data_IF_038691900171
#
_entry.id   IF_038691900171
#
_cell.length_a   1.000
_cell.length_b   1.000
_cell.length_c   1.000
_cell.angle_alpha   90.00
_cell.angle_beta   90.00
_cell.angle_gamma   90.00
#
_symmetry.space_group_name_H-M   'P 1'
#
loop_
_entity.id
_entity.type
_entity.pdbx_description
1 polymer ?
#
# COMPACT_ATOMS: atom_id res chain seq x y z
N UNK A 1 -8.68 18.14 11.21
CA UNK A 1 -7.45 18.62 10.32
C UNK A 1 -7.78 18.65 9.17
N UNK A 2 -7.04 19.77 8.27
CA UNK A 2 -7.46 19.94 7.17
C UNK A 2 -7.21 18.72 6.14
N UNK A 3 -8.58 18.13 5.42
CA UNK A 3 -8.43 16.55 4.79
C UNK A 3 -7.26 16.99 3.26
N UNK A 4 -6.18 16.86 3.73
CA UNK A 4 -5.58 17.05 2.24
C UNK A 4 -5.30 15.97 2.08
N UNK A 5 -5.72 15.96 0.62
CA UNK A 5 -5.21 14.93 -0.33
C UNK A 5 -4.51 14.68 -0.89
N UNK A 6 -3.81 13.62 -0.84
CA UNK A 6 -2.19 12.65 -1.44
C UNK A 6 -1.64 13.70 -2.80
N UNK A 7 -0.84 13.91 -2.75
CA UNK A 7 -0.03 14.07 -3.79
C UNK A 7 -0.12 13.23 -5.09
N UNK A 8 -0.90 13.79 -6.06
CA UNK A 8 -0.90 12.10 -7.69
C UNK A 8 0.14 12.48 -8.69
N UNK A 9 0.97 11.27 -9.08
CA UNK A 9 1.51 11.56 -10.17
C UNK A 9 2.13 10.46 -10.83
N UNK A 10 2.95 10.01 -11.92
CA UNK A 10 2.95 8.90 -12.76
C UNK A 10 4.20 8.46 -11.81
N UNK A 11 4.71 7.51 -11.31
CA UNK A 11 6.13 7.07 -10.96
C UNK A 11 6.07 7.30 -9.47
N UNK A 12 4.67 7.71 -8.49
CA UNK A 12 4.66 7.88 -6.81
C UNK A 12 4.34 6.27 -6.21
N UNK A 13 4.75 6.16 -5.28
CA UNK A 13 4.81 5.02 -4.43
C UNK A 13 3.38 5.38 -3.83
N UNK A 14 1.62 4.82 -4.10
CA UNK A 14 0.92 5.36 -3.93
C UNK A 14 0.02 4.25 -2.90
N UNK A 15 0.37 2.69 -3.02
CA UNK A 15 0.01 2.04 -2.07
C UNK A 15 1.25 0.74 -1.82
N UNK A 16 0.90 0.33 -0.49
CA UNK A 16 1.51 -0.57 -0.42
C UNK A 16 1.23 -1.52 0.79
N UNK A 17 1.30 -3.04 0.34
CA UNK A 17 0.59 -4.18 1.15
C UNK A 17 1.36 -5.02 2.22
N UNK A 18 1.62 -4.87 3.27
CA UNK A 18 2.18 -5.48 4.24
C UNK A 18 1.81 -6.51 4.85
N UNK A 19 2.76 -7.74 4.73
CA UNK A 19 2.17 -9.15 5.01
C UNK A 19 2.16 -9.02 6.90
N UNK A 20 0.96 -9.51 7.38
CA UNK A 20 1.20 -9.63 9.20
C UNK A 20 0.59 -10.92 9.13
N UNK A 21 1.38 -11.41 10.90
CA UNK A 21 0.87 -12.77 11.22
C UNK A 21 -0.54 -12.40 11.67
N UNK A 22 -0.77 -11.02 12.61
CA UNK A 22 -1.74 -10.62 13.02
C UNK A 22 -2.06 -9.07 12.77
N UNK A 23 -3.29 -9.08 11.47
CA UNK A 23 -3.05 -7.78 11.08
C UNK A 23 -3.39 -6.80 12.06
N UNK A 24 -4.62 -6.98 13.20
CA UNK A 24 -5.56 -6.67 13.84
C UNK A 24 -4.01 -5.85 15.24
N UNK A 25 -3.36 -6.86 15.44
CA UNK A 25 -1.87 -6.37 16.47
C UNK A 25 -1.36 -4.96 15.76
N UNK A 26 -0.66 -5.43 14.18
CA UNK A 26 -0.50 -4.46 13.35
C UNK A 26 -0.81 -3.61 13.21
N UNK A 27 -1.95 -3.18 12.75
CA UNK A 27 -2.78 -1.78 12.67
C UNK A 27 -2.68 -1.26 13.69
N UNK A 28 -2.95 -1.51 15.17
CA UNK A 28 -3.16 -0.89 16.33
C UNK A 28 -1.79 -0.37 17.00
N UNK A 29 -0.76 -0.59 16.46
CA UNK A 29 1.01 -0.71 16.76
C UNK A 29 0.96 0.62 15.70
N UNK A 30 0.52 0.23 14.11
CA UNK A 30 0.81 1.63 13.53
C UNK A 30 0.16 2.21 14.02
N UNK A 31 -0.69 2.76 13.83
CA UNK A 31 -2.01 3.52 14.50
C UNK A 31 -1.27 4.53 15.95
N UNK A 32 -1.09 3.72 17.08
CA UNK A 32 -0.52 4.13 18.12
C UNK A 32 0.82 5.36 17.89
N UNK A 33 1.84 4.41 17.33
CA UNK A 33 2.89 4.51 17.01
C UNK A 33 3.26 5.61 16.07
N UNK A 34 2.37 5.49 15.03
CA UNK A 34 2.86 6.59 13.82
C UNK A 34 1.82 7.41 13.44
N UNK A 35 0.47 7.32 14.19
CA UNK A 35 -0.47 8.09 13.77
C UNK A 35 -1.10 7.57 12.47
N UNK A 36 -1.46 6.38 12.03
CA UNK A 36 -1.87 6.21 10.93
C UNK A 36 -3.09 5.72 11.00
N UNK A 37 -3.70 6.49 9.99
CA UNK A 37 -5.64 6.23 10.05
C UNK A 37 -5.54 4.75 9.91
N UNK A 38 -6.79 3.97 10.04
CA UNK A 38 -6.63 2.59 9.98
C UNK A 38 -8.57 2.79 9.65
N UNK A 39 -8.81 2.18 8.54
CA UNK A 39 -9.92 1.72 8.12
C UNK A 39 -10.33 0.20 7.89
N UNK A 40 -11.81 -0.09 7.87
CA UNK A 40 -12.72 -1.44 7.75
C UNK A 40 -13.05 -1.35 6.79
N UNK A 41 -13.04 -2.47 6.08
CA UNK A 41 -14.33 -2.79 4.71
C UNK A 41 -15.33 -3.78 5.37
N UNK A 42 -16.15 -4.28 5.13
CA UNK A 42 -17.62 -4.84 5.30
C UNK A 42 -16.94 -6.61 5.23
N UNK A 43 -15.64 -6.79 4.78
CA UNK A 43 -15.17 -8.09 4.64
C UNK A 43 -13.87 -8.31 5.39
N UNK A 44 -13.86 -7.50 6.79
CA UNK A 44 -12.55 -7.45 7.50
C UNK A 44 -11.77 -7.36 7.05
N UNK A 45 -11.07 -7.16 5.95
CA UNK A 45 -9.97 -6.36 4.93
C UNK A 45 -9.25 -4.69 6.26
N UNK A 46 -8.08 -5.04 6.85
CA UNK A 46 -7.76 -3.81 7.62
C UNK A 46 -7.05 -3.04 6.40
N UNK A 47 -7.02 -1.73 5.98
CA UNK A 47 -6.39 -0.67 5.59
C UNK A 47 -5.76 0.80 6.65
N UNK A 48 -5.06 1.07 5.41
CA UNK A 48 -4.49 2.45 6.58
C UNK A 48 -4.06 3.27 5.23
N UNK A 49 -4.04 4.65 5.62
CA UNK A 49 -3.07 6.01 4.86
C UNK A 49 -2.21 5.96 6.63
N UNK A 50 -0.98 6.63 5.74
CA UNK A 50 0.11 6.84 6.53
C UNK A 50 -0.17 8.06 7.34
N UNK A 51 1.08 8.48 8.19
CA UNK A 51 0.62 9.54 9.10
C UNK A 51 0.71 10.82 8.39
N UNK A 52 1.05 10.88 7.29
CA UNK A 52 1.02 12.38 6.29
C UNK A 52 0.12 12.44 5.02
N UNK A 53 -1.14 11.56 4.98
CA UNK A 53 -2.14 11.17 4.23
C UNK A 53 -1.26 11.12 2.90
N UNK A 54 -0.14 10.73 2.64
CA UNK A 54 0.59 9.88 1.41
C UNK A 54 0.46 8.93 0.61
N UNK A 55 0.46 8.23 1.47
CA UNK A 55 0.68 6.46 1.26
C UNK A 55 -0.56 5.64 1.77
N UNK A 56 -1.43 4.88 1.05
CA UNK A 56 -2.24 4.09 1.89
C UNK A 56 -2.23 2.65 1.59
N UNK A 57 -2.55 1.67 2.14
CA UNK A 57 -2.36 0.37 2.22
C UNK A 57 -3.42 -0.30 2.34
N UNK A 58 -3.00 -1.85 2.46
CA UNK A 58 -4.11 -2.67 3.32
C UNK A 58 -2.75 -3.83 4.15
N UNK A 59 -3.21 -4.47 4.92
CA UNK A 59 -1.93 -5.82 5.74
C UNK A 59 -2.69 -6.63 5.09
N UNK A 60 -2.38 -7.71 4.31
CA UNK A 60 -2.56 -9.20 4.10
C UNK A 60 -1.86 -10.17 5.13
N UNK A 61 -3.25 -10.99 5.10
CA UNK A 61 -2.14 -12.30 5.71
C UNK A 61 -1.97 -13.67 4.91
N UNK A 62 -0.75 -14.64 5.37
CA UNK A 62 -0.85 -15.88 4.55
C UNK A 62 -0.19 -15.83 3.10
N UNK A 63 0.77 -14.80 3.11
CA UNK A 63 1.01 -14.56 1.66
C UNK A 63 2.67 -15.14 1.98
N UNK A 64 2.56 -16.39 0.54
CA UNK A 64 3.64 -17.37 0.57
C UNK A 64 4.87 -16.79 0.19
N UNK A 65 6.42 -17.17 0.77
CA UNK A 65 7.54 -16.11 0.33
C UNK A 65 7.73 -15.51 -1.49
N UNK A 66 7.62 -14.53 -1.24
CA UNK A 66 9.14 -14.30 -2.32
C UNK A 66 10.50 -14.35 -1.07
N UNK A 67 11.65 -14.30 -1.64
CA UNK A 67 12.73 -15.48 -0.81
C UNK A 67 12.99 -15.10 0.39
N UNK A 68 12.77 -13.31 0.50
CA UNK A 68 12.40 -12.59 1.99
C UNK A 68 11.19 -11.60 1.85
N UNK A 69 10.55 -11.62 3.29
CA UNK A 69 9.94 -10.39 3.57
C UNK A 69 10.21 -9.26 2.07
N UNK A 70 8.65 -9.33 1.52
CA UNK A 70 8.90 -7.72 0.43
C UNK A 70 7.86 -7.67 0.48
N UNK A 71 7.71 -5.91 1.02
CA UNK A 71 6.22 -5.35 0.87
C UNK A 71 5.77 -5.50 -0.42
N UNK A 72 4.48 -5.44 -1.22
CA UNK A 72 4.33 -5.03 -2.21
C UNK A 72 4.18 -3.89 -2.41
N UNK A 73 4.80 -3.36 -3.72
CA UNK A 73 4.85 -1.33 -3.53
C UNK A 73 3.83 -1.67 -4.70
N UNK A 74 2.71 -0.62 -5.42
CA UNK A 74 2.04 -0.13 -6.12
C UNK A 74 2.85 1.40 -6.44
N UNK A 75 3.01 1.42 -7.61
CA UNK A 75 3.44 2.85 -8.21
C UNK A 75 2.20 3.43 -9.31
N UNK A 76 2.00 4.12 -8.88
CA UNK A 76 0.77 5.03 -9.56
C UNK A 76 1.34 5.51 -10.80
N UNK A 77 0.40 5.18 -12.10
CA UNK A 77 0.42 5.49 -13.53
C UNK A 77 -0.26 6.05 -14.16
N UNK A 78 -0.78 6.98 -15.09
CA UNK A 78 -2.01 7.60 -15.40
C UNK A 78 -2.58 6.67 -16.28
N UNK A 79 -1.83 5.55 -16.80
CA UNK A 79 -2.40 4.61 -17.77
C UNK A 79 -1.78 2.84 -17.26
N UNK A 80 -2.75 2.24 -16.78
CA UNK A 80 -1.87 0.87 -16.42
C UNK A 80 -1.40 0.55 -17.72
N UNK A 81 -2.37 -0.10 -18.45
CA UNK A 81 -2.03 -0.69 -19.76
C UNK A 81 -1.15 -0.17 -20.66
N UNK A 82 -1.02 1.23 -21.24
CA UNK A 82 0.07 1.33 -21.65
C UNK A 82 1.23 1.71 -20.66
N UNK A 83 1.64 1.47 -19.26
CA UNK A 83 2.86 1.09 -18.78
C UNK A 83 3.08 -0.04 -18.35
N UNK A 84 2.33 -0.99 -18.67
CA UNK A 84 3.01 -2.48 -18.97
C UNK A 84 3.95 -2.58 -20.76
N UNK A 85 3.31 -1.86 -20.91
CA UNK A 85 3.71 -2.11 -22.38
C UNK A 85 5.22 -1.15 -22.53
N UNK A 86 5.37 -0.05 -21.85
CA UNK A 86 6.37 0.56 -21.57
C UNK A 86 7.56 0.21 -20.72
N UNK A 87 7.12 -0.63 -19.67
CA UNK A 87 7.84 -1.61 -18.76
C UNK A 87 8.32 -2.54 -19.44
N UNK A 88 7.81 -3.64 -20.12
CA UNK A 88 8.24 -5.02 -21.50
C UNK A 88 9.41 -4.03 -22.65
N UNK A 89 9.05 -2.90 -23.00
CA UNK A 89 9.76 -1.88 -23.81
C UNK A 89 11.50 -1.94 -23.46
N UNK A 90 11.02 -1.80 -21.87
CA UNK A 90 12.44 -1.51 -20.98
C UNK A 90 13.06 -2.89 -20.54
N UNK A 91 12.56 -4.15 -20.55
CA UNK A 91 13.08 -5.27 -20.24
C UNK A 91 12.66 -6.08 -18.73
N UNK A 92 11.62 -5.22 -18.23
CA UNK A 92 10.30 -5.52 -17.37
C UNK A 92 9.82 -6.61 -17.25
N UNK A 93 9.15 -7.40 -16.32
CA UNK A 93 8.47 -8.16 -16.93
C UNK A 93 7.22 -8.99 -15.83
#
# INVERSE_FOLDING_TARGET
>A
MEDKEPTFGKGKVCYIEIPANDITQSANFFSKVFNWSIRSDNQGNISFDDGVGEVSGIWVKDRNPMTEAGLLISIMVDDAKATVLEIEENGGK
#
